data_IF_705244771122
#
_entry.id   IF_705244771122
#
_cell.length_a   1.000
_cell.length_b   1.000
_cell.length_c   1.000
_cell.angle_alpha   90.00
_cell.angle_beta   90.00
_cell.angle_gamma   90.00
#
_symmetry.space_group_name_H-M   'P 1'
#
loop_
_entity.id
_entity.type
_entity.pdbx_description
1 polymer ?
#
# COMPACT_ATOMS: atom_id res chain seq x y z
N UNK A 1 78.23 -0.91 -40.08
CA UNK A 1 77.02 -0.31 -39.27
C UNK A 1 75.77 -0.95 -38.79
N UNK A 2 75.52 0.11 -37.67
CA UNK A 2 75.08 -1.26 -36.48
C UNK A 2 72.99 -1.04 -36.90
N UNK A 3 72.45 -1.64 -36.67
CA UNK A 3 71.05 -0.96 -36.53
C UNK A 3 70.23 -2.22 -35.53
N UNK A 4 70.15 -2.07 -34.24
CA UNK A 4 69.06 -2.65 -33.20
C UNK A 4 67.99 -2.27 -33.47
N UNK A 5 66.84 -2.74 -33.32
CA UNK A 5 65.67 -1.96 -33.63
C UNK A 5 65.13 -2.62 -32.10
N UNK A 6 64.99 -1.22 -31.14
CA UNK A 6 63.92 -1.60 -30.15
C UNK A 6 62.53 -1.40 -30.18
N UNK A 7 61.63 -2.51 -29.57
CA UNK A 7 60.50 -2.39 -29.78
C UNK A 7 60.40 -2.46 -28.19
N UNK A 8 59.61 -0.82 -28.48
CA UNK A 8 59.08 -0.32 -26.52
C UNK A 8 57.83 -0.98 -26.67
N UNK A 9 57.28 -1.92 -25.76
CA UNK A 9 56.18 -2.42 -24.78
C UNK A 9 55.94 -1.63 -24.16
N UNK A 10 54.63 -0.74 -24.46
CA UNK A 10 54.07 -0.03 -23.62
C UNK A 10 52.75 -0.99 -23.03
N UNK A 11 52.68 -1.28 -21.49
CA UNK A 11 52.16 -1.97 -20.58
C UNK A 11 51.01 -1.08 -20.20
N UNK A 12 49.33 -1.32 -20.91
CA UNK A 12 48.39 -0.86 -20.81
C UNK A 12 47.89 -1.08 -19.53
N UNK A 13 48.26 -0.44 -18.14
CA UNK A 13 47.32 -0.86 -17.34
C UNK A 13 46.33 -0.76 -17.38
N UNK A 14 45.28 -1.55 -17.60
CA UNK A 14 43.45 -1.86 -17.02
C UNK A 14 43.37 -1.02 -15.90
N UNK A 15 43.16 0.37 -15.48
CA UNK A 15 42.25 0.50 -14.52
C UNK A 15 40.72 0.33 -14.49
N UNK A 16 40.91 -0.83 -14.03
CA UNK A 16 39.35 -0.97 -13.47
C UNK A 16 38.32 -0.06 -12.99
N UNK A 17 37.78 1.05 -13.86
CA UNK A 17 36.81 1.81 -13.21
C UNK A 17 35.67 0.75 -12.93
N UNK A 18 35.63 0.76 -11.20
CA UNK A 18 33.91 0.11 -10.99
C UNK A 18 33.13 1.64 -11.04
N UNK A 19 32.62 1.23 -12.14
CA UNK A 19 30.91 1.94 -12.06
C UNK A 19 30.47 1.18 -10.94
N UNK A 20 29.14 2.60 -9.82
CA UNK A 20 28.20 2.16 -9.41
C UNK A 20 27.49 1.05 -10.10
N UNK A 21 27.49 -0.44 -9.39
CA UNK A 21 26.28 -1.05 -9.99
C UNK A 21 25.06 -0.90 -9.69
N UNK A 22 24.51 -0.16 -10.26
CA UNK A 22 23.13 0.63 -9.92
C UNK A 22 22.46 -0.69 -10.55
N UNK A 23 21.28 -1.35 -9.38
CA UNK A 23 20.91 -2.79 -9.31
C UNK A 23 19.18 -1.87 -10.07
N UNK A 24 19.05 -3.44 -10.54
CA UNK A 24 17.23 -2.87 -11.28
C UNK A 24 16.35 -2.17 -10.46
N UNK A 25 16.87 -3.31 -8.61
CA UNK A 25 15.61 -2.44 -7.82
C UNK A 25 15.98 -1.32 -7.73
N UNK A 26 17.19 -0.41 -7.57
CA UNK A 26 17.81 0.71 -7.20
C UNK A 26 16.72 1.75 -8.73
N UNK A 27 16.58 1.12 -9.76
CA UNK A 27 16.08 1.96 -10.56
C UNK A 27 14.90 1.53 -10.59
N UNK A 28 13.99 0.58 -10.22
CA UNK A 28 12.79 0.60 -9.97
C UNK A 28 11.96 1.64 -9.01
N UNK A 29 12.81 1.63 -7.41
CA UNK A 29 12.76 2.29 -6.56
C UNK A 29 12.33 3.67 -6.56
N UNK A 30 13.62 4.01 -7.41
CA UNK A 30 13.30 5.52 -7.89
C UNK A 30 12.57 6.01 -9.19
N UNK A 31 12.08 4.55 -9.73
CA UNK A 31 11.08 5.13 -10.95
C UNK A 31 9.64 5.46 -9.87
N UNK A 32 8.99 4.58 -9.02
CA UNK A 32 7.85 4.25 -8.14
C UNK A 32 7.68 5.81 -7.92
N UNK A 33 8.85 6.17 -6.80
CA UNK A 33 9.46 7.55 -6.15
C UNK A 33 8.89 8.62 -7.15
N UNK A 34 9.25 8.57 -8.18
CA UNK A 34 9.03 9.30 -9.36
C UNK A 34 8.05 9.41 -9.38
N UNK A 35 7.37 8.36 -10.03
CA UNK A 35 5.50 8.81 -10.37
C UNK A 35 4.53 8.91 -9.25
N UNK A 36 4.76 8.59 -7.94
CA UNK A 36 4.15 8.62 -6.99
C UNK A 36 4.44 10.75 -6.89
N UNK A 37 5.21 11.13 -6.89
CA UNK A 37 5.84 12.24 -6.95
C UNK A 37 4.72 13.47 -7.71
N UNK A 38 5.23 13.11 -9.33
CA UNK A 38 4.74 13.48 -10.45
C UNK A 38 3.08 13.59 -10.09
N UNK A 39 2.27 12.71 -9.88
CA UNK A 39 0.79 12.17 -9.43
C UNK A 39 0.30 13.16 -8.70
N UNK A 40 1.58 12.94 -7.28
CA UNK A 40 0.97 13.90 -5.79
C UNK A 40 1.16 14.81 -5.61
N UNK A 41 2.66 15.72 -6.25
CA UNK A 41 3.00 16.22 -5.32
C UNK A 41 2.20 17.74 -4.60
N UNK A 42 1.02 18.02 -5.36
CA UNK A 42 -0.09 18.85 -5.52
C UNK A 42 -1.22 18.78 -4.08
N UNK A 43 -1.28 17.14 -4.12
CA UNK A 43 -2.19 16.40 -3.46
C UNK A 43 -2.32 16.06 -2.04
N UNK A 44 -1.49 15.42 -2.13
CA UNK A 44 -0.37 14.81 -0.81
C UNK A 44 0.03 16.21 0.46
N UNK A 45 -0.72 16.07 1.49
CA UNK A 45 -0.31 17.02 2.31
C UNK A 45 1.21 16.88 3.19
N UNK A 46 1.27 15.41 2.94
CA UNK A 46 3.00 14.35 3.33
C UNK A 46 3.96 14.83 2.00
N UNK A 47 3.88 15.58 1.16
CA UNK A 47 4.08 15.64 -0.34
C UNK A 47 5.37 17.21 0.37
N UNK A 48 5.84 17.20 1.73
CA UNK A 48 6.55 18.37 1.56
C UNK A 48 7.78 17.94 0.76
N UNK A 49 8.21 18.59 -0.54
CA UNK A 49 9.59 18.31 -1.00
C UNK A 49 10.17 18.81 -0.02
N UNK A 50 11.25 17.71 0.11
CA UNK A 50 12.18 17.81 1.66
C UNK A 50 13.07 19.44 1.84
N UNK A 51 12.88 19.96 2.73
CA UNK A 51 13.32 20.95 2.92
C UNK A 51 15.18 20.96 2.64
N UNK A 52 15.73 19.56 2.39
CA UNK A 52 16.46 18.64 2.12
C UNK A 52 16.40 18.15 0.74
N UNK A 53 15.28 18.34 -0.07
CA UNK A 53 15.51 18.22 -1.78
C UNK A 53 15.15 16.55 -2.18
N UNK A 54 14.91 16.08 -0.66
CA UNK A 54 14.52 14.63 -1.37
C UNK A 54 13.44 13.91 -2.03
N UNK A 55 13.19 13.02 -2.65
CA UNK A 55 11.58 12.13 -3.08
C UNK A 55 11.51 11.48 -1.91
N UNK A 56 9.69 11.73 -1.10
CA UNK A 56 9.32 10.89 -0.26
C UNK A 56 9.63 9.38 -0.14
N UNK A 57 10.18 8.64 0.73
CA UNK A 57 10.57 7.38 0.91
C UNK A 57 8.88 6.49 1.09
N UNK A 58 8.89 5.03 0.66
CA UNK A 58 7.63 4.29 0.56
C UNK A 58 8.26 3.57 1.89
N UNK A 59 7.30 2.64 2.35
CA UNK A 59 7.61 1.88 2.83
C UNK A 59 7.67 0.33 2.06
N UNK A 60 8.40 -0.29 2.11
CA UNK A 60 7.98 -1.61 0.86
C UNK A 60 8.05 -3.11 1.55
N UNK A 61 7.16 -3.53 0.74
CA UNK A 61 6.86 -5.28 1.77
C UNK A 61 6.99 -6.10 0.51
N UNK A 62 7.44 -7.62 0.60
CA UNK A 62 7.05 -8.03 -0.38
C UNK A 62 6.02 -8.57 -0.03
N UNK A 63 5.27 -9.55 -0.91
CA UNK A 63 4.11 -10.19 -0.75
C UNK A 63 4.33 -11.30 -2.07
N UNK A 64 3.79 -12.42 -1.59
CA UNK A 64 3.84 -13.72 -2.62
C UNK A 64 2.52 -13.87 -3.11
N UNK A 65 2.15 -14.64 -4.39
CA UNK A 65 0.81 -15.32 -4.69
C UNK A 65 1.59 -16.30 -6.51
N UNK A 66 0.17 -16.81 -6.18
CA UNK A 66 0.02 -17.53 -7.31
C UNK A 66 -1.52 -17.24 -8.44
N UNK A 67 -1.12 -17.29 -9.37
CA UNK A 67 -2.30 -17.44 -10.53
C UNK A 67 -3.04 -18.85 -10.06
N UNK A 68 -4.34 -18.40 -10.73
CA UNK A 68 -5.44 -19.56 -10.36
C UNK A 68 -5.12 -20.53 -11.43
N UNK A 69 -4.49 -20.46 -12.41
CA UNK A 69 -4.28 -21.29 -13.18
C UNK A 69 -2.37 -22.70 -13.42
N UNK A 70 -2.33 -21.89 -11.71
CA UNK A 70 -0.35 -22.65 -11.30
C UNK A 70 -1.13 -23.56 -10.06
N UNK A 71 -0.64 -24.63 -10.24
CA UNK A 71 -0.43 -26.20 -9.12
C UNK A 71 -0.32 -25.30 -8.17
N UNK A 72 -1.12 -25.79 -6.66
CA UNK A 72 -0.71 -25.46 -5.65
C UNK A 72 0.95 -25.41 -5.15
N UNK A 73 1.19 -26.29 -5.73
CA UNK A 73 2.58 -26.42 -5.10
C UNK A 73 4.00 -25.81 -6.01
N UNK A 74 3.29 -25.04 -7.06
CA UNK A 74 4.19 -24.28 -8.17
C UNK A 74 4.79 -22.54 -7.48
N UNK A 75 6.06 -22.51 -7.61
CA UNK A 75 6.77 -21.84 -6.96
C UNK A 75 6.39 -20.63 -6.72
N UNK A 76 5.91 -19.47 -6.08
CA UNK A 76 5.49 -18.50 -5.32
C UNK A 76 5.73 -17.43 -6.59
N UNK A 77 4.94 -16.48 -7.12
CA UNK A 77 5.48 -14.86 -7.84
C UNK A 77 5.41 -13.82 -6.83
N UNK A 78 6.70 -13.57 -7.18
CA UNK A 78 6.82 -12.25 -6.03
C UNK A 78 6.28 -10.84 -6.47
N UNK A 79 5.65 -10.20 -5.74
CA UNK A 79 5.06 -8.76 -5.63
C UNK A 79 5.48 -7.90 -4.60
N UNK A 80 5.98 -6.69 -4.91
CA UNK A 80 7.08 -5.55 -4.25
C UNK A 80 5.75 -4.90 -4.10
N UNK A 81 4.59 -4.26 -2.80
CA UNK A 81 4.38 -3.94 -2.49
C UNK A 81 5.21 -1.95 -2.21
N UNK A 82 4.77 -0.85 -2.51
CA UNK A 82 5.21 0.56 -1.90
C UNK A 82 3.70 0.79 -1.18
N UNK A 83 4.49 1.35 -0.40
CA UNK A 83 3.27 2.31 0.86
C UNK A 83 3.81 3.95 0.72
N UNK A 84 3.26 4.82 0.42
CA UNK A 84 3.37 5.92 0.45
C UNK A 84 2.21 6.82 1.59
N UNK A 85 3.02 7.34 2.10
CA UNK A 85 2.11 8.35 3.34
C UNK A 85 2.07 9.92 2.33
N UNK A 86 0.75 10.17 2.22
CA UNK A 86 -0.09 11.10 1.58
C UNK A 86 -0.71 12.05 2.66
N UNK A 87 -1.29 11.74 3.38
CA UNK A 87 -2.77 12.78 4.19
C UNK A 87 -2.26 12.58 5.51
N UNK A 88 -1.65 13.37 6.22
CA UNK A 88 -1.68 13.85 7.56
C UNK A 88 -2.46 14.59 8.26
N UNK A 89 -3.93 13.57 8.67
CA UNK A 89 -4.60 14.39 9.70
C UNK A 89 -4.86 14.57 11.10
N UNK A 90 -5.79 14.34 11.77
CA UNK A 90 -5.10 14.63 13.39
C UNK A 90 -5.59 13.46 14.26
N UNK A 91 -6.48 12.25 13.07
CA UNK A 91 -6.61 11.14 13.59
C UNK A 91 -6.76 10.58 12.41
N UNK A 92 -6.55 10.73 11.31
CA UNK A 92 -5.89 9.79 10.12
C UNK A 92 -5.18 10.22 9.59
N UNK A 93 -4.02 8.94 8.69
CA UNK A 93 -3.06 8.83 8.19
C UNK A 93 -3.17 7.76 7.13
N UNK A 94 -3.63 8.71 5.67
CA UNK A 94 -3.79 8.13 4.85
C UNK A 94 -2.49 8.14 3.72
N UNK A 95 -2.28 6.57 3.34
CA UNK A 95 -1.37 6.20 2.35
C UNK A 95 -1.59 5.65 0.79
N UNK A 96 -1.13 6.46 -0.14
CA UNK A 96 -1.49 5.46 -1.44
C UNK A 96 -0.09 4.47 -1.80
N UNK A 97 -0.67 3.59 -2.49
CA UNK A 97 -0.12 2.34 -3.11
C UNK A 97 0.41 1.86 -4.43
N UNK A 98 1.37 1.45 -4.13
CA UNK A 98 1.66 1.17 -6.22
C UNK A 98 2.27 -0.24 -5.65
N UNK A 99 2.43 -1.24 -6.89
CA UNK A 99 2.73 -2.75 -7.02
C UNK A 99 3.62 -2.65 -7.89
N UNK A 100 4.30 -4.00 -7.96
CA UNK A 100 5.63 -4.48 -9.14
C UNK A 100 5.76 -5.97 -9.00
N UNK A 101 5.17 -6.92 -9.99
CA UNK A 101 5.49 -8.10 -10.05
C UNK A 101 6.96 -8.05 -10.74
N UNK A 102 7.57 -8.77 -9.98
CA UNK A 102 8.63 -9.57 -10.57
C UNK A 102 9.32 -9.84 -12.30
N UNK A 103 9.43 -9.13 -13.19
CA UNK A 103 9.67 -9.26 -13.96
C UNK A 103 8.32 -9.14 -15.20
N UNK A 104 7.52 -8.14 -14.32
CA UNK A 104 6.45 -6.97 -15.24
C UNK A 104 7.55 -5.95 -15.49
N UNK A 105 6.58 -4.99 -16.88
CA UNK A 105 7.53 -4.39 -17.46
C UNK A 105 6.64 -2.91 -16.48
N UNK A 106 5.24 -2.96 -15.86
CA UNK A 106 4.85 -2.00 -15.57
C UNK A 106 4.43 -2.10 -13.83
N UNK A 107 5.16 -0.27 -13.58
CA UNK A 107 4.88 -0.21 -12.22
C UNK A 107 2.94 0.41 -12.11
N UNK A 108 2.15 -0.01 -11.21
CA UNK A 108 0.83 -0.19 -10.93
C UNK A 108 0.29 0.65 -9.75
N UNK A 109 -0.25 1.76 -9.78
CA UNK A 109 -0.76 2.36 -8.94
C UNK A 109 -2.03 1.36 -8.71
N UNK A 110 -1.73 1.17 -6.84
CA UNK A 110 -2.94 0.12 -6.55
C UNK A 110 -4.71 0.93 -6.22
N UNK A 111 -5.49 0.42 -6.60
CA UNK A 111 -7.05 0.99 -6.16
C UNK A 111 -7.56 -0.22 -5.48
N UNK A 112 -8.67 0.27 -4.53
CA UNK A 112 -9.40 -0.76 -3.45
C UNK A 112 -10.76 -0.83 -3.93
N UNK A 113 -11.62 -2.16 -4.03
CA UNK A 113 -13.09 -2.03 -3.86
C UNK A 113 -12.96 -1.72 -2.32
N UNK A 114 -14.08 -0.61 -2.29
CA UNK A 114 -14.74 0.21 -1.17
C UNK A 114 -16.08 -0.31 -1.55
N UNK A 115 -17.05 -0.45 -0.08
CA UNK A 115 -18.89 -0.61 -0.41
C UNK A 115 -19.21 1.08 -0.49
N UNK A 116 -20.23 0.91 -1.01
CA UNK A 116 -20.80 2.49 -0.83
C UNK A 116 -22.06 1.88 0.32
N UNK A 117 -22.55 2.95 0.93
CA UNK A 117 -23.61 2.75 1.87
C UNK A 117 -24.50 3.54 2.25
N UNK A 118 -25.71 3.64 2.86
CA UNK A 118 -26.74 4.36 3.32
C UNK A 118 -26.78 4.20 4.89
N UNK A 119 -26.95 5.07 6.47
CA UNK A 119 -27.30 4.83 7.39
C UNK A 119 -28.22 5.90 7.81
N UNK A 120 -29.10 4.55 8.64
CA UNK A 120 -30.50 5.47 8.82
C UNK A 120 -30.44 5.09 10.46
N UNK A 121 -29.65 6.24 11.02
CA UNK A 121 -30.50 6.57 12.69
C UNK A 121 -31.66 6.43 13.03
N UNK A 122 -31.76 6.52 14.47
CA UNK A 122 -33.41 6.92 14.81
C UNK A 122 -33.73 7.94 15.43
N UNK A 123 -32.45 8.88 15.48
CA UNK A 123 -32.99 9.78 15.51
C UNK A 123 -31.57 10.93 15.25
N UNK A 124 -31.43 12.26 15.94
CA UNK A 124 -29.91 13.15 15.06
C UNK A 124 -29.31 12.99 16.96
N UNK A 125 -29.32 11.88 17.71
CA UNK A 125 -28.32 12.13 18.50
C UNK A 125 -27.05 11.28 18.14
N UNK A 126 -27.24 10.38 16.73
CA UNK A 126 -26.41 9.32 16.19
C UNK A 126 -26.01 8.05 17.26
N UNK A 127 -26.84 8.02 18.25
CA UNK A 127 -26.36 7.05 19.29
C UNK A 127 -27.02 5.54 18.86
N UNK A 128 -27.73 5.54 18.07
CA UNK A 128 -28.74 3.93 17.63
C UNK A 128 -28.52 4.07 15.89
N UNK A 129 -28.59 3.06 15.58
CA UNK A 129 -29.13 2.70 14.15
C UNK A 129 -30.03 1.63 14.09
N UNK A 130 -30.32 2.13 12.54
CA UNK A 130 -31.36 1.40 12.23
C UNK A 130 -31.69 0.34 11.29
N UNK A 131 -30.56 0.90 10.55
CA UNK A 131 -30.31 0.26 9.23
C UNK A 131 -28.96 0.89 8.54
N UNK A 132 -28.54 -0.22 8.45
CA UNK A 132 -26.87 -0.20 7.34
C UNK A 132 -27.24 -0.85 5.82
N UNK A 133 -27.66 0.37 4.75
CA UNK A 133 -27.18 -0.85 3.42
C UNK A 133 -26.20 0.12 3.02
N UNK A 134 -26.45 -1.49 2.19
CA UNK A 134 -25.00 -1.74 1.12
C UNK A 134 -26.16 -1.32 -0.27
N UNK A 135 -25.08 -0.26 -1.06
CA UNK A 135 -25.72 0.45 -2.14
C UNK A 135 -24.71 -0.15 -3.46
N UNK A 136 -23.69 -0.30 -3.17
CA UNK A 136 -22.53 -0.70 -4.51
C UNK A 136 -21.27 -0.71 -3.85
N UNK A 137 -20.67 -0.33 -4.90
CA UNK A 137 -18.88 -0.45 -4.36
C UNK A 137 -18.36 0.41 -5.34
N UNK A 138 -17.65 1.58 -4.91
CA UNK A 138 -16.37 2.51 -5.66
C UNK A 138 -15.21 1.64 -5.40
N UNK A 139 -14.13 2.69 -6.06
CA UNK A 139 -12.75 2.47 -6.04
C UNK A 139 -12.35 3.30 -5.02
N UNK A 140 -11.65 3.23 -4.05
CA UNK A 140 -10.57 4.04 -3.56
C UNK A 140 -9.06 3.86 -3.89
N UNK A 141 -8.15 5.24 -3.75
CA UNK A 141 -6.97 5.02 -4.17
C UNK A 141 -6.12 5.26 -2.97
N UNK A 142 -6.44 5.98 -1.93
CA UNK A 142 -5.76 6.00 -0.53
C UNK A 142 -6.64 5.30 0.59
N UNK A 143 -5.83 4.73 1.74
CA UNK A 143 -6.05 3.63 2.56
C UNK A 143 -5.63 4.81 3.90
N UNK A 144 -6.35 4.59 4.52
CA UNK A 144 -6.07 4.98 5.91
C UNK A 144 -6.03 3.85 7.49
N UNK A 145 -5.00 4.81 8.26
CA UNK A 145 -4.73 4.07 9.45
C UNK A 145 -4.19 2.54 8.93
N UNK A 146 -3.29 2.34 7.53
CA UNK A 146 -2.94 0.82 7.25
C UNK A 146 -2.65 0.37 8.18
N UNK A 147 -2.46 -1.04 7.70
CA UNK A 147 -1.68 -2.21 8.35
C UNK A 147 -1.70 -3.27 7.52
N UNK A 148 -0.47 -3.45 7.39
CA UNK A 148 -0.05 -4.26 5.79
C UNK A 148 0.62 -5.60 6.86
N UNK A 149 0.12 -7.09 6.79
CA UNK A 149 0.59 -8.16 7.25
C UNK A 149 0.88 -8.96 6.13
N UNK A 150 2.53 -9.12 5.91
CA UNK A 150 2.96 -9.61 4.31
C UNK A 150 2.69 -11.23 4.69
N UNK A 151 2.64 -11.78 6.12
CA UNK A 151 3.05 -12.98 6.04
C UNK A 151 1.68 -14.03 5.89
N UNK A 152 0.42 -13.27 5.77
CA UNK A 152 -0.74 -13.53 5.45
C UNK A 152 -1.15 -12.91 3.85
N UNK A 153 -0.95 -12.39 3.47
CA UNK A 153 -0.89 -10.97 2.15
C UNK A 153 -1.94 -10.58 2.37
N UNK A 154 -2.15 -9.72 3.73
CA UNK A 154 -3.38 -9.05 3.50
C UNK A 154 -3.06 -7.20 4.40
N UNK A 155 -4.14 -6.55 4.15
CA UNK A 155 -4.03 -5.28 4.33
C UNK A 155 -5.23 -5.37 4.93
N UNK A 156 -5.30 -4.32 6.06
CA UNK A 156 -5.95 -3.84 7.06
C UNK A 156 -6.06 -2.16 6.56
N UNK A 157 -7.29 -1.41 6.92
CA UNK A 157 -7.45 0.04 6.83
C UNK A 157 -8.64 0.57 7.62
N UNK A 158 -8.57 1.22 8.68
CA UNK A 158 -9.53 2.04 9.21
C UNK A 158 -9.64 3.36 9.14
N UNK A 159 -11.02 3.93 8.92
CA UNK A 159 -10.96 5.00 8.61
C UNK A 159 -11.93 5.46 9.91
N UNK A 160 -11.57 6.61 10.69
CA UNK A 160 -12.12 6.89 11.58
C UNK A 160 -12.77 8.27 11.58
N UNK A 161 -13.81 8.24 12.02
CA UNK A 161 -14.80 9.48 11.34
C UNK A 161 -14.64 10.88 12.59
N UNK A 162 -14.26 10.07 14.15
CA UNK A 162 -14.02 11.27 14.96
C UNK A 162 -12.43 10.07 15.88
N UNK A 163 -12.26 10.92 16.84
CA UNK A 163 -10.77 10.54 17.39
C UNK A 163 -10.73 9.16 17.99
N UNK A 164 -12.11 8.87 18.91
CA UNK A 164 -12.62 7.53 19.33
C UNK A 164 -12.24 6.05 18.53
N UNK A 165 -12.52 6.38 17.30
CA UNK A 165 -12.97 5.27 16.19
C UNK A 165 -14.12 4.34 16.83
N UNK A 166 -15.11 4.79 17.55
CA UNK A 166 -16.32 4.28 18.23
C UNK A 166 -17.15 4.83 16.73
N UNK A 167 -16.63 5.98 15.83
CA UNK A 167 -17.20 6.21 15.00
C UNK A 167 -16.30 5.88 13.89
N UNK A 168 -16.18 4.43 12.80
CA UNK A 168 -15.49 4.01 12.27
C UNK A 168 -16.01 3.24 10.80
N UNK A 169 -15.29 3.17 10.06
CA UNK A 169 -15.07 2.00 8.67
C UNK A 169 -13.82 1.09 9.00
N UNK A 170 -14.04 0.28 9.10
CA UNK A 170 -12.24 -0.76 8.36
C UNK A 170 -12.79 -2.04 7.23
N UNK A 171 -12.04 -2.15 6.30
CA UNK A 171 -11.70 -2.99 5.41
C UNK A 171 -10.28 -4.45 5.60
N UNK A 172 -10.67 -5.55 5.11
CA UNK A 172 -9.41 -5.79 4.75
C UNK A 172 -9.66 -6.88 3.71
N UNK A 173 -8.73 -6.66 2.73
CA UNK A 173 -8.16 -6.91 1.48
C UNK A 173 -7.37 -8.18 1.76
N UNK A 174 -7.35 -9.21 1.04
CA UNK A 174 -6.50 -10.10 0.49
C UNK A 174 -5.57 -10.26 -0.79
N UNK A 175 -4.56 -9.92 -1.15
CA UNK A 175 -3.99 -9.99 -1.83
C UNK A 175 -3.65 -11.50 -2.65
N UNK A 176 -4.18 -11.68 -3.44
CA UNK A 176 -4.27 -13.35 -4.07
C UNK A 176 -4.63 -12.99 -5.60
N UNK A 177 -3.80 -14.22 -6.48
CA UNK A 177 -3.88 -13.75 -7.73
C UNK A 177 -3.70 -12.80 -8.22
N UNK A 178 -2.75 -12.27 -8.05
CA UNK A 178 -1.73 -10.86 -8.35
C UNK A 178 -2.50 -9.13 -8.30
N UNK A 179 -3.60 -9.75 -7.10
CA UNK A 179 -4.70 -8.47 -6.64
C UNK A 179 -4.99 -8.21 -5.76
N UNK A 180 -5.19 -7.33 -5.17
CA UNK A 180 -6.12 -7.26 -3.89
C UNK A 180 -7.45 -7.25 -4.06
N UNK A 181 -8.49 -8.13 -3.16
CA UNK A 181 -9.57 -8.24 -3.54
C UNK A 181 -10.20 -8.23 -2.04
N UNK A 182 -10.99 -7.85 -1.75
CA UNK A 182 -11.86 -7.22 -0.41
C UNK A 182 -12.68 -8.49 -0.05
N UNK A 183 -12.43 -8.68 1.16
CA UNK A 183 -12.60 -10.23 2.08
C UNK A 183 -13.79 -9.59 3.13
N UNK A 184 -13.54 -8.37 4.08
CA UNK A 184 -14.63 -7.84 5.02
C UNK A 184 -14.41 -6.42 5.24
N UNK A 185 -15.99 -5.84 5.17
CA UNK A 185 -15.67 -3.93 5.19
C UNK A 185 -16.72 -4.26 6.92
N UNK A 186 -16.36 -3.69 7.75
CA UNK A 186 -17.30 -3.17 8.88
C UNK A 186 -17.49 -1.62 9.37
N UNK A 187 -18.38 -1.75 9.64
CA UNK A 187 -18.95 -0.04 9.81
C UNK A 187 -19.20 -0.18 11.16
N UNK A 188 -18.71 0.82 11.85
CA UNK A 188 -19.57 0.86 13.06
C UNK A 188 -19.86 2.50 12.99
N UNK A 189 -21.29 3.00 12.85
CA UNK A 189 -21.42 3.94 12.69
C UNK A 189 -22.37 4.81 14.13
N UNK A 190 -22.09 4.03 15.15
CA UNK A 190 -22.91 4.90 16.29
C UNK A 190 -21.54 5.88 17.37
N UNK A 191 -22.10 6.61 17.96
CA UNK A 191 -21.20 8.04 18.53
C UNK A 191 -21.34 7.70 19.78
N UNK A 192 -21.58 6.57 20.36
CA UNK A 192 -21.66 5.90 21.53
C UNK A 192 -20.72 5.71 22.74
N UNK A 193 -19.64 6.11 21.94
CA UNK A 193 -18.44 6.05 22.54
C UNK A 193 -17.98 4.41 22.93
N UNK A 194 -18.26 3.36 22.18
CA UNK A 194 -18.76 2.28 22.36
C UNK A 194 -17.75 1.13 21.02
N UNK A 195 -16.99 0.36 20.93
CA UNK A 195 -17.10 0.13 19.68
C UNK A 195 -17.01 -1.27 19.35
N UNK A 196 -18.45 -1.12 18.81
CA UNK A 196 -19.39 -2.34 18.43
C UNK A 196 -20.01 -2.32 16.59
N UNK A 197 -18.82 -2.45 15.88
CA UNK A 197 -18.66 -2.24 14.58
C UNK A 197 -19.57 -3.98 13.89
N UNK A 198 -20.54 -3.34 12.69
CA UNK A 198 -21.39 -4.24 11.72
C UNK A 198 -20.99 -4.50 11.05
N UNK A 199 -20.95 -5.88 10.21
CA UNK A 199 -20.08 -6.33 9.25
C UNK A 199 -21.37 -6.35 8.07
N UNK A 200 -21.14 -5.20 7.09
CA UNK A 200 -22.03 -5.04 6.10
C UNK A 200 -21.82 -5.31 4.75
N UNK A 201 -20.21 -6.33 4.81
CA UNK A 201 -19.92 -7.04 3.60
C UNK A 201 -18.91 -8.06 4.18
N UNK A 202 -18.62 -9.68 3.33
CA UNK A 202 -17.74 -10.47 3.97
C UNK A 202 -18.68 -11.54 4.47
N UNK A 203 -17.56 -12.47 4.91
CA UNK A 203 -18.29 -13.62 5.48
C UNK A 203 -17.78 -13.71 7.56
N UNK A 204 -18.53 -13.84 8.38
CA UNK A 204 -17.76 -13.97 9.42
C UNK A 204 -18.08 -12.97 10.45
N UNK A 205 -18.21 -12.44 11.66
CA UNK A 205 -18.10 -11.63 12.71
C UNK A 205 -17.05 -10.13 12.58
N UNK A 206 -17.11 -9.55 12.88
CA UNK A 206 -16.48 -7.85 13.17
C UNK A 206 -15.29 -8.49 13.99
N UNK A 207 -13.89 -8.01 13.91
CA UNK A 207 -13.14 -8.18 14.74
C UNK A 207 -13.72 -7.77 16.07
N UNK A 208 -13.20 -8.21 17.17
CA UNK A 208 -13.91 -7.87 18.28
C UNK A 208 -12.41 -6.66 18.96
N UNK A 209 -13.33 -5.86 19.34
CA UNK A 209 -12.62 -4.71 19.77
C UNK A 209 -11.16 -4.79 20.05
N UNK A 210 -10.69 -5.52 20.36
CA UNK A 210 -9.49 -5.90 21.74
C UNK A 210 -8.07 -6.25 20.65
N UNK A 211 -8.32 -6.27 19.39
CA UNK A 211 -6.58 -7.34 18.85
C UNK A 211 -6.03 -6.44 17.54
N UNK A 212 -6.92 -5.42 17.02
CA UNK A 212 -6.87 -4.92 15.82
C UNK A 212 -5.54 -3.05 15.89
N UNK A 213 -5.12 -2.81 17.22
CA UNK A 213 -4.39 -1.54 17.30
C UNK A 213 -3.47 -2.34 18.02
N UNK A 214 -2.10 -2.65 17.19
CA UNK A 214 -0.84 -2.38 18.19
C UNK A 214 -0.81 -1.50 18.39
N UNK A 215 -0.06 -1.50 20.13
CA UNK A 215 0.39 -0.63 20.90
C UNK A 215 1.46 0.31 19.92
#
# INVERSE_FOLDING_TARGET
>A
MRSKLFITIILFLATSVSSPVFSASDALYTLVQKQFYSAYRNICSSIDVGKDGNLVKPEVFDLQFNYSYEEADAPKNNFTLYVFPCVAGPFNSGSVLYGFEEGAEQINQLHFAEPEYDIDFTDDTFEEVTDIRLRGFSSTNTLFNLSVDPENNTIYSITKWRRMADASASGIWKFERGRFVLKSFDVDATYDDQINPVRIWGEGEPPESKSAVGD
#
